data_IF_701658734946
#
_entry.id   IF_701658734946
#
_cell.length_a   1.000
_cell.length_b   1.000
_cell.length_c   1.000
_cell.angle_alpha   90.00
_cell.angle_beta   90.00
_cell.angle_gamma   90.00
#
_symmetry.space_group_name_H-M   'P 1'
#
loop_
_entity.id
_entity.type
_entity.pdbx_description
1 polymer ?
#
# COMPACT_ATOMS: atom_id res chain seq x y z
N UNK A 1 -56.30 -38.34 12.71
CA UNK A 1 -55.46 -39.43 12.79
C UNK A 1 -54.34 -38.82 11.54
N UNK A 2 -52.89 -38.57 12.19
CA UNK A 2 -51.94 -39.89 11.86
C UNK A 2 -51.91 -40.94 11.54
N UNK A 3 -50.28 -41.58 10.79
CA UNK A 3 -49.17 -41.20 10.88
C UNK A 3 -48.87 -41.69 9.91
N UNK A 4 -48.03 -41.54 8.86
CA UNK A 4 -46.36 -41.76 8.57
C UNK A 4 -45.85 -41.23 6.94
N UNK A 5 -45.14 -40.44 7.06
CA UNK A 5 -43.61 -40.50 6.49
C UNK A 5 -43.02 -41.87 5.69
N UNK A 6 -42.46 -41.25 4.24
CA UNK A 6 -41.14 -41.84 4.07
C UNK A 6 -40.15 -40.92 3.58
N UNK A 7 -39.34 -40.62 3.84
CA UNK A 7 -37.78 -39.56 3.15
C UNK A 7 -37.46 -39.97 1.88
N UNK A 8 -37.29 -39.99 1.30
CA UNK A 8 -36.15 -39.82 -0.04
C UNK A 8 -35.18 -38.55 -0.20
N UNK A 9 -33.73 -38.55 -0.10
CA UNK A 9 -32.84 -37.46 -0.57
C UNK A 9 -32.74 -37.09 -1.68
N UNK A 10 -32.81 -35.51 -1.55
CA UNK A 10 -32.69 -35.43 -2.57
C UNK A 10 -31.11 -34.86 -2.57
N UNK A 11 -29.72 -34.96 -3.73
CA UNK A 11 -28.62 -35.10 -3.31
C UNK A 11 -28.37 -33.14 -3.15
N UNK A 12 -27.02 -32.98 -2.77
CA UNK A 12 -26.82 -31.40 -2.53
C UNK A 12 -25.68 -31.81 -3.89
N UNK A 13 -26.42 -30.42 -4.46
CA UNK A 13 -25.13 -30.29 -6.10
C UNK A 13 -24.21 -29.36 -5.30
N UNK A 14 -23.28 -29.38 -4.93
CA UNK A 14 -22.24 -28.61 -4.41
C UNK A 14 -21.93 -28.27 -6.06
N UNK A 15 -22.12 -27.37 -6.77
CA UNK A 15 -21.86 -26.44 -7.50
C UNK A 15 -20.41 -25.81 -7.06
N UNK A 16 -19.31 -25.90 -7.50
CA UNK A 16 -18.02 -26.25 -7.46
C UNK A 16 -17.85 -24.36 -7.20
N UNK A 17 -16.96 -23.86 -6.30
CA UNK A 17 -16.12 -22.73 -6.33
C UNK A 17 -14.88 -23.51 -6.98
N UNK A 18 -14.86 -23.15 -8.51
CA UNK A 18 -13.99 -23.39 -9.10
C UNK A 18 -13.03 -21.83 -9.17
N UNK A 19 -12.05 -22.45 -8.02
CA UNK A 19 -11.12 -21.15 -7.74
C UNK A 19 -10.44 -20.84 -9.60
N UNK A 20 -10.56 -19.44 -9.14
CA UNK A 20 -10.60 -18.45 -9.94
C UNK A 20 -8.90 -18.06 -9.80
N UNK A 21 -8.28 -18.71 -8.64
CA UNK A 21 -6.82 -18.62 -8.10
C UNK A 21 -6.09 -19.26 -9.13
N UNK A 22 -5.51 -18.99 -10.44
CA UNK A 22 -4.30 -19.35 -10.92
C UNK A 22 -3.49 -18.33 -12.30
N UNK A 23 -4.21 -17.15 -12.06
CA UNK A 23 -3.80 -16.31 -13.41
C UNK A 23 -2.84 -15.09 -12.37
N UNK A 24 -3.36 -14.21 -11.42
CA UNK A 24 -2.44 -13.53 -10.94
C UNK A 24 -0.98 -14.08 -9.94
N UNK A 25 -1.31 -15.52 -9.60
CA UNK A 25 0.57 -15.75 -9.45
C UNK A 25 1.24 -16.11 -9.73
N UNK A 26 1.15 -16.01 -11.28
CA UNK A 26 2.27 -15.91 -12.47
C UNK A 26 2.68 -14.87 -12.96
N UNK A 27 2.18 -13.80 -12.67
CA UNK A 27 3.39 -12.41 -12.54
C UNK A 27 3.99 -12.24 -11.92
N UNK A 28 4.61 -13.28 -10.92
CA UNK A 28 5.65 -12.26 -10.04
C UNK A 28 7.55 -12.89 -10.34
N UNK A 29 7.45 -13.51 -11.80
CA UNK A 29 8.84 -14.27 -12.14
C UNK A 29 9.56 -13.19 -12.86
N UNK A 30 9.08 -11.85 -13.07
CA UNK A 30 10.04 -10.65 -13.54
C UNK A 30 10.84 -10.75 -12.77
N UNK A 31 11.96 -11.16 -12.96
CA UNK A 31 13.17 -11.68 -11.53
C UNK A 31 13.56 -10.06 -12.44
N UNK A 32 13.67 -9.29 -11.27
CA UNK A 32 14.94 -7.77 -11.22
C UNK A 32 16.14 -8.60 -12.18
N UNK A 33 16.81 -7.43 -13.26
CA UNK A 33 18.13 -8.06 -13.27
C UNK A 33 19.35 -8.19 -12.00
N UNK A 34 19.96 -8.73 -11.70
CA UNK A 34 21.06 -9.13 -11.34
C UNK A 34 21.62 -7.77 -10.97
N UNK A 35 21.54 -6.68 -10.46
CA UNK A 35 21.84 -5.23 -10.29
C UNK A 35 22.71 -5.65 -9.42
N UNK A 36 24.51 -5.99 -9.39
CA UNK A 36 25.75 -6.26 -8.34
C UNK A 36 25.77 -5.36 -7.66
N UNK A 37 25.01 -4.40 -6.52
CA UNK A 37 25.71 -3.58 -6.00
C UNK A 37 26.53 -3.70 -4.99
N UNK A 38 27.49 -3.73 -5.13
CA UNK A 38 28.77 -3.59 -4.42
C UNK A 38 28.36 -2.89 -2.56
N UNK A 39 28.16 -3.57 -2.05
CA UNK A 39 27.52 -2.56 -0.72
C UNK A 39 29.00 -1.87 0.44
N UNK A 40 29.85 -2.29 -0.17
CA UNK A 40 31.35 -1.90 0.32
C UNK A 40 31.61 -0.68 -0.20
N UNK A 41 31.15 0.00 -1.09
CA UNK A 41 31.22 1.28 -2.15
C UNK A 41 30.78 2.35 -1.28
N UNK A 42 31.03 3.70 -1.27
CA UNK A 42 30.24 4.81 -0.87
C UNK A 42 29.07 5.22 -2.00
N UNK A 43 28.17 5.81 -1.16
CA UNK A 43 26.74 6.48 -2.04
C UNK A 43 27.31 6.85 -3.35
N UNK A 44 28.10 7.55 -3.36
CA UNK A 44 28.33 8.70 -4.47
C UNK A 44 29.16 7.72 -5.25
N UNK A 45 29.63 6.80 -5.29
CA UNK A 45 30.32 5.57 -6.17
C UNK A 45 29.32 4.90 -6.52
N UNK A 46 28.26 4.25 -5.86
CA UNK A 46 27.29 3.64 -6.71
C UNK A 46 26.02 4.57 -7.51
N UNK A 47 26.09 5.91 -6.73
CA UNK A 47 25.18 6.32 -8.20
C UNK A 47 25.70 6.76 -9.30
N UNK A 48 26.99 7.00 -9.47
CA UNK A 48 27.80 6.95 -10.50
C UNK A 48 27.91 6.22 -11.08
N UNK A 49 27.84 4.91 -11.31
CA UNK A 49 28.00 3.54 -11.43
C UNK A 49 26.37 3.32 -12.61
N UNK A 50 25.44 3.74 -11.47
CA UNK A 50 23.85 3.36 -11.77
C UNK A 50 23.34 4.62 -12.65
N UNK A 51 24.15 5.65 -12.90
CA UNK A 51 23.73 6.58 -14.02
C UNK A 51 24.83 6.71 -15.07
N UNK A 52 26.19 5.76 -14.98
CA UNK A 52 26.49 5.07 -15.98
C UNK A 52 25.58 3.77 -17.16
N UNK A 53 25.54 3.51 -16.17
CA UNK A 53 24.60 2.00 -16.40
C UNK A 53 23.21 2.20 -17.23
N UNK A 54 22.74 3.15 -16.57
CA UNK A 54 21.13 3.71 -17.61
C UNK A 54 21.50 4.14 -18.23
N UNK A 55 22.72 5.07 -18.92
CA UNK A 55 22.93 5.62 -20.23
C UNK A 55 23.52 4.66 -21.27
N UNK A 56 24.13 3.87 -20.66
CA UNK A 56 24.54 2.58 -21.57
C UNK A 56 23.87 1.40 -21.49
N UNK A 57 22.72 1.26 -21.01
CA UNK A 57 22.00 0.22 -21.35
C UNK A 57 21.15 0.60 -22.75
N UNK A 58 21.34 -0.37 -23.33
CA UNK A 58 20.10 -0.44 -24.63
C UNK A 58 18.60 -0.90 -24.11
N UNK A 59 18.56 -1.71 -23.09
CA UNK A 59 17.90 -2.57 -22.77
C UNK A 59 16.54 -1.98 -22.15
N UNK A 60 15.32 -1.29 -22.50
CA UNK A 60 14.57 -0.44 -21.50
C UNK A 60 14.09 -1.01 -20.46
N UNK A 61 13.86 -2.60 -20.43
CA UNK A 61 13.55 -3.58 -18.95
C UNK A 61 14.77 -2.86 -17.89
N UNK A 62 16.27 -3.20 -18.13
CA UNK A 62 17.09 -2.63 -17.40
C UNK A 62 17.93 -0.90 -17.11
N UNK A 63 17.41 -0.31 -18.08
CA UNK A 63 17.18 1.24 -17.77
C UNK A 63 16.01 1.63 -16.59
N UNK A 64 14.80 0.77 -16.59
CA UNK A 64 14.07 1.26 -15.72
C UNK A 64 13.82 0.34 -14.48
N UNK A 65 14.67 -0.83 -14.53
CA UNK A 65 15.47 -0.99 -13.21
C UNK A 65 16.53 -0.10 -12.35
N UNK A 66 17.51 0.48 -12.98
CA UNK A 66 18.23 1.24 -12.73
C UNK A 66 17.96 2.70 -12.25
N UNK A 67 16.71 3.10 -12.74
CA UNK A 67 16.15 4.20 -12.60
C UNK A 67 15.31 4.53 -10.97
N UNK A 68 14.69 2.84 -10.82
CA UNK A 68 14.26 2.73 -9.80
C UNK A 68 15.03 2.71 -8.26
N UNK A 69 16.04 1.85 -8.77
CA UNK A 69 17.45 1.83 -7.85
C UNK A 69 17.98 3.10 -7.80
N UNK A 70 18.36 4.01 -8.30
CA UNK A 70 18.66 5.40 -8.49
C UNK A 70 17.33 6.42 -8.00
N UNK A 71 16.07 5.89 -8.01
CA UNK A 71 14.99 6.69 -7.03
C UNK A 71 14.82 6.44 -5.57
N UNK A 72 15.00 4.65 -5.19
CA UNK A 72 15.71 4.81 -3.91
C UNK A 72 16.35 4.87 -3.19
N UNK A 73 17.79 5.53 -3.81
CA UNK A 73 18.30 6.29 -2.82
C UNK A 73 18.27 7.84 -3.13
N UNK A 74 17.95 8.23 -4.20
CA UNK A 74 17.72 9.71 -4.10
C UNK A 74 16.64 9.71 -3.10
N UNK A 75 15.35 8.98 -2.88
CA UNK A 75 14.39 9.34 -1.72
C UNK A 75 15.56 9.56 -0.45
N UNK A 76 16.01 8.55 -0.37
CA UNK A 76 17.05 8.18 1.19
C UNK A 76 17.67 9.21 1.51
N UNK A 77 18.14 9.83 0.38
CA UNK A 77 17.99 12.15 0.67
C UNK A 77 17.77 13.06 0.77
N UNK A 78 16.04 12.44 0.53
CA UNK A 78 15.11 13.40 0.43
C UNK A 78 15.47 14.19 -1.14
N UNK A 79 16.19 13.84 -2.38
CA UNK A 79 16.73 14.62 -3.22
C UNK A 79 15.31 14.35 -4.06
N UNK A 80 15.13 15.77 -4.59
CA UNK A 80 13.85 16.08 -5.82
C UNK A 80 13.71 15.04 -6.87
N UNK A 81 15.14 14.74 -7.22
CA UNK A 81 15.36 13.89 -8.58
C UNK A 81 14.45 12.55 -8.29
N UNK A 82 14.08 11.99 -6.98
CA UNK A 82 13.49 10.95 -6.84
C UNK A 82 12.02 10.85 -7.25
N UNK A 83 11.78 11.77 -6.99
CA UNK A 83 9.89 12.21 -7.73
C UNK A 83 9.97 12.10 -8.81
N UNK A 84 10.66 13.03 -9.82
CA UNK A 84 10.78 12.54 -10.90
C UNK A 84 11.39 11.53 -12.04
N UNK A 85 11.86 10.22 -11.23
CA UNK A 85 12.23 8.96 -11.62
C UNK A 85 10.97 8.05 -11.10
N UNK A 86 10.22 8.32 -9.94
CA UNK A 86 9.31 7.30 -9.16
C UNK A 86 7.77 7.80 -10.92
N UNK A 87 8.10 8.87 -10.91
CA UNK A 87 6.94 9.25 -11.73
C UNK A 87 7.12 8.75 -12.82
N UNK A 88 8.15 8.72 -13.36
CA UNK A 88 8.35 8.34 -14.99
C UNK A 88 7.70 6.49 -14.82
N UNK A 89 8.33 6.16 -13.61
CA UNK A 89 8.04 4.32 -13.56
C UNK A 89 6.64 4.14 -12.90
N UNK A 90 5.45 4.82 -12.74
CA UNK A 90 4.67 5.27 -12.22
C UNK A 90 3.50 5.14 -13.12
N UNK A 91 4.29 6.17 -14.33
CA UNK A 91 3.40 6.10 -15.28
C UNK A 91 4.05 4.93 -16.78
N UNK A 92 5.32 4.05 -16.05
CA UNK A 92 5.83 2.72 -17.34
C UNK A 92 4.76 1.38 -16.60
N UNK A 93 3.62 1.48 -17.38
CA UNK A 93 2.60 0.01 -17.65
C UNK A 93 3.29 -0.97 -17.77
N UNK A 94 4.55 -1.08 -18.34
CA UNK A 94 5.43 -2.57 -18.67
C UNK A 94 5.95 -2.32 -17.63
N UNK A 95 6.71 -1.32 -16.84
CA UNK A 95 7.49 -1.67 -15.07
C UNK A 95 6.73 -2.61 -14.52
N UNK A 96 7.34 -3.81 -14.15
CA UNK A 96 6.60 -4.49 -13.19
C UNK A 96 6.46 -3.76 -11.47
N UNK A 97 7.23 -3.23 -11.32
CA UNK A 97 6.40 -2.04 -9.75
C UNK A 97 5.99 -0.64 -9.99
N UNK A 98 5.46 -0.49 -11.20
CA UNK A 98 4.69 0.73 -11.65
C UNK A 98 3.83 1.37 -10.24
N UNK A 99 2.97 -0.02 -10.25
CA UNK A 99 2.03 0.36 -8.77
C UNK A 99 2.75 1.26 -7.14
N UNK A 100 4.13 0.02 -7.13
CA UNK A 100 4.69 0.77 -5.98
C UNK A 100 5.70 1.84 -6.31
N UNK A 101 6.09 2.21 -7.54
CA UNK A 101 6.27 3.64 -7.74
C UNK A 101 5.42 4.67 -8.20
N UNK A 102 4.44 4.47 -8.26
CA UNK A 102 3.03 5.74 -8.05
C UNK A 102 3.23 5.45 -6.55
N UNK A 103 2.93 4.89 -5.29
CA UNK A 103 3.06 5.19 -3.77
C UNK A 103 4.34 5.75 -3.70
N UNK A 104 5.78 5.32 -3.73
CA UNK A 104 6.76 6.14 -4.06
C UNK A 104 6.93 7.60 -4.17
N UNK A 105 6.13 8.18 -5.69
CA UNK A 105 6.03 8.86 -6.28
C UNK A 105 5.31 9.94 -5.14
N UNK A 106 4.04 9.54 -4.95
CA UNK A 106 3.28 10.13 -3.94
C UNK A 106 4.47 10.74 -3.06
N UNK A 107 4.70 9.84 -1.87
CA UNK A 107 5.59 10.23 -1.22
C UNK A 107 6.69 10.87 -1.08
N UNK A 108 7.20 11.23 -2.63
CA UNK A 108 8.41 11.96 -2.73
C UNK A 108 8.12 12.78 -3.08
N UNK A 109 7.10 13.23 -3.85
CA UNK A 109 6.59 14.57 -4.23
C UNK A 109 6.27 15.59 -3.42
N UNK A 110 7.13 16.45 -2.98
CA UNK A 110 6.36 17.58 -1.60
C UNK A 110 4.90 18.34 -1.75
N UNK A 111 4.15 18.52 -3.13
CA UNK A 111 3.27 18.92 -3.58
C UNK A 111 2.66 18.20 -4.45
N UNK A 112 1.36 18.16 -3.57
CA UNK A 112 -0.22 17.66 -4.68
C UNK A 112 -1.17 18.67 -4.90
N UNK A 113 -1.49 19.19 -6.31
CA UNK A 113 -2.53 20.53 -6.56
C UNK A 113 -3.67 19.34 -5.54
N UNK A 114 -3.94 18.33 -6.30
CA UNK A 114 -5.35 18.08 -5.54
C UNK A 114 -5.21 16.47 -4.52
N UNK A 115 -5.59 16.79 -3.05
CA UNK A 115 -4.93 15.64 -2.45
C UNK A 115 -6.18 14.19 -2.43
N UNK A 116 -7.52 14.88 -2.89
CA UNK A 116 -8.24 14.18 -3.38
C UNK A 116 -7.64 13.04 -4.68
N UNK A 117 -7.67 13.85 -5.48
CA UNK A 117 -7.18 13.01 -7.05
C UNK A 117 -5.76 12.12 -6.74
N UNK A 118 -4.82 12.29 -5.49
CA UNK A 118 -3.32 11.42 -5.34
C UNK A 118 -4.16 10.39 -4.69
N UNK A 119 -5.12 10.43 -3.62
CA UNK A 119 -6.10 9.33 -2.61
C UNK A 119 -6.46 8.56 -4.04
N UNK A 120 -7.11 8.85 -5.03
CA UNK A 120 -8.12 7.96 -5.92
C UNK A 120 -6.89 7.27 -6.79
N UNK A 121 -5.49 8.00 -6.74
CA UNK A 121 -4.56 7.25 -7.58
C UNK A 121 -3.92 5.24 -6.48
N UNK A 122 -4.47 5.64 -5.41
CA UNK A 122 -4.01 4.76 -3.92
C UNK A 122 -4.42 3.69 -4.20
N UNK A 123 -5.85 3.79 -4.86
CA UNK A 123 -7.03 2.47 -4.81
C UNK A 123 -6.60 1.43 -3.99
N UNK A 124 -6.90 0.69 -2.45
CA UNK A 124 -6.84 0.08 -2.08
C UNK A 124 -7.74 -0.95 -1.69
N UNK A 125 -8.57 -0.82 -2.70
CA UNK A 125 -9.18 -2.01 -3.04
C UNK A 125 -8.74 -3.11 -4.76
N UNK A 126 -8.19 -2.35 -5.31
CA UNK A 126 -7.54 -2.68 -6.86
C UNK A 126 -5.96 -3.00 -6.43
N UNK A 127 -5.69 -2.37 -5.43
CA UNK A 127 -4.07 -2.64 -5.16
C UNK A 127 -3.62 -4.28 -4.66
N UNK A 128 -2.23 -4.55 -5.08
CA UNK A 128 -2.20 -5.56 -5.05
C UNK A 128 -2.26 -6.01 -3.46
N UNK A 129 -2.25 -7.31 -2.80
CA UNK A 129 -2.49 -7.43 -1.53
C UNK A 129 -0.94 -7.08 -0.79
N UNK A 130 -0.21 -7.59 -0.78
CA UNK A 130 1.22 -7.60 -0.44
C UNK A 130 1.43 -5.34 -0.40
N UNK A 131 1.14 -4.72 -1.63
CA UNK A 131 1.13 -3.09 -1.44
C UNK A 131 0.12 -2.62 -0.61
N UNK A 132 -0.87 -3.43 -0.29
CA UNK A 132 -2.35 -2.76 1.11
C UNK A 132 -1.56 -1.54 1.83
N UNK A 133 -0.83 -2.44 2.62
CA UNK A 133 -0.91 -1.53 3.83
C UNK A 133 0.79 -0.66 3.61
N UNK A 134 1.02 -0.84 2.34
CA UNK A 134 1.91 0.00 2.03
C UNK A 134 1.04 1.88 1.66
N UNK A 135 -0.15 1.32 0.76
CA UNK A 135 -1.09 2.08 0.08
C UNK A 135 -1.54 2.88 1.66
N UNK A 136 -2.13 2.09 2.35
CA UNK A 136 -2.49 2.74 4.15
C UNK A 136 -1.65 3.51 4.16
N UNK A 137 -0.31 3.65 4.52
CA UNK A 137 0.69 4.43 4.71
C UNK A 137 0.46 5.75 3.91
N UNK A 138 0.72 5.45 2.63
CA UNK A 138 0.86 6.82 1.73
C UNK A 138 -0.47 7.61 2.09
N UNK A 139 -1.55 7.10 1.92
CA UNK A 139 -2.81 7.84 2.01
C UNK A 139 -2.95 8.46 3.43
N UNK A 140 -2.28 7.69 4.75
CA UNK A 140 -2.85 8.56 5.95
C UNK A 140 -1.52 9.62 5.74
N UNK A 141 -0.25 9.61 4.82
CA UNK A 141 0.56 10.62 5.00
C UNK A 141 0.36 12.31 4.04
N UNK A 142 -0.70 11.60 3.23
CA UNK A 142 -1.40 12.63 2.76
C UNK A 142 -2.38 13.52 3.34
N UNK A 143 -3.22 12.64 3.83
CA UNK A 143 -4.69 12.85 4.96
C UNK A 143 -3.96 13.62 6.16
N UNK A 144 -2.82 13.32 6.55
CA UNK A 144 -2.19 14.17 8.01
C UNK A 144 -1.84 15.60 7.39
N UNK A 145 -1.08 15.66 6.17
CA UNK A 145 -0.27 16.49 5.36
C UNK A 145 -1.44 17.93 5.10
N UNK A 146 -2.62 17.21 4.51
CA UNK A 146 -3.24 18.22 3.99
C UNK A 146 -4.90 18.30 5.09
N UNK A 147 -4.66 18.05 6.30
CA UNK A 147 -5.64 17.85 7.30
C UNK A 147 -6.74 17.51 6.99
N UNK A 148 -7.04 16.07 6.40
CA UNK A 148 -8.50 15.28 5.94
C UNK A 148 -8.55 14.43 7.06
N UNK A 149 -9.04 15.01 7.94
CA UNK A 149 -9.93 14.44 9.41
C UNK A 149 -10.99 13.65 9.06
N UNK A 150 -12.04 13.38 8.35
CA UNK A 150 -12.54 12.38 8.06
C UNK A 150 -11.92 11.30 7.33
N UNK A 151 -11.64 11.13 6.62
CA UNK A 151 -10.69 10.38 5.90
C UNK A 151 -9.33 9.92 6.82
N UNK A 152 -8.88 10.54 7.53
CA UNK A 152 -7.73 10.18 8.62
C UNK A 152 -8.45 9.36 9.49
N UNK A 153 -9.77 9.31 9.87
CA UNK A 153 -10.15 8.69 10.90
C UNK A 153 -10.90 7.01 10.46
N UNK A 154 -10.75 7.08 9.27
CA UNK A 154 -11.34 5.95 8.35
C UNK A 154 -9.95 5.03 8.67
N UNK A 155 -8.76 5.77 7.74
CA UNK A 155 -7.78 5.55 7.16
C UNK A 155 -6.83 4.74 8.64
N UNK A 156 -7.29 5.34 9.85
CA UNK A 156 -6.40 5.30 11.24
C UNK A 156 -7.43 3.55 11.90
N UNK A 157 -8.45 3.87 11.26
CA UNK A 157 -9.33 2.44 11.46
C UNK A 157 -9.21 1.44 10.64
N UNK A 158 -8.49 1.46 9.74
CA UNK A 158 -8.54 0.59 8.58
C UNK A 158 -6.83 -0.11 9.03
N UNK A 159 -6.00 0.86 9.55
CA UNK A 159 -4.57 0.74 9.96
C UNK A 159 -4.87 -0.19 10.60
N UNK A 160 -5.32 0.33 12.02
CA UNK A 160 -6.06 -0.88 13.44
C UNK A 160 -6.17 -2.44 12.95
N UNK A 161 -6.80 -2.51 11.58
CA UNK A 161 -7.23 -4.13 10.95
C UNK A 161 -6.48 -4.66 10.40
N UNK A 162 -5.73 -4.27 9.73
CA UNK A 162 -3.98 -5.20 9.48
C UNK A 162 -3.62 -5.93 10.42
N UNK A 163 -2.44 -6.88 10.05
CA UNK A 163 -1.72 -7.54 11.30
C UNK A 163 -0.78 -6.77 12.08
N UNK A 164 -1.20 -6.06 12.84
CA UNK A 164 -0.52 -5.24 13.71
C UNK A 164 -0.39 -5.88 14.57
N UNK A 165 0.75 -5.64 15.98
CA UNK A 165 0.57 -5.49 16.95
C UNK A 165 -0.58 -5.28 17.82
N UNK A 166 -0.99 -5.62 18.84
CA UNK A 166 -2.13 -4.82 19.74
C UNK A 166 -2.01 -3.62 19.85
N UNK A 167 -0.59 -3.24 20.30
CA UNK A 167 -0.06 -2.01 21.14
C UNK A 167 -0.43 -1.09 19.95
N UNK A 168 0.03 -1.34 18.75
CA UNK A 168 -0.15 -0.63 17.46
C UNK A 168 -1.72 -0.24 16.98
N UNK A 169 -2.07 -1.49 17.07
CA UNK A 169 -3.68 -1.03 16.69
C UNK A 169 -4.36 -0.55 18.05
N UNK A 170 -4.11 -0.11 18.69
CA UNK A 170 -4.64 0.43 20.15
C UNK A 170 -4.31 1.63 19.40
N UNK A 171 -3.06 2.13 19.36
CA UNK A 171 -2.28 3.59 19.32
C UNK A 171 -3.45 3.96 17.89
N UNK A 172 -2.71 3.12 16.75
CA UNK A 172 -4.08 3.79 15.82
C UNK A 172 -5.69 4.12 15.82
N UNK A 173 -6.44 2.99 16.83
CA UNK A 173 -7.63 3.26 17.05
C UNK A 173 -7.50 4.49 18.13
N UNK A 174 -6.47 4.83 19.21
CA UNK A 174 -6.81 6.11 19.31
C UNK A 174 -5.97 7.38 18.88
N UNK A 175 -5.65 7.52 17.87
CA UNK A 175 -5.46 8.12 17.02
C UNK A 175 -6.95 8.82 16.10
N UNK A 176 -7.40 7.93 15.72
CA UNK A 176 -8.85 8.20 15.05
C UNK A 176 -9.70 8.44 16.38
N UNK A 177 -9.84 8.02 17.78
CA UNK A 177 -10.56 8.79 18.71
C UNK A 177 -10.94 10.01 18.86
N UNK A 178 -9.37 10.57 18.88
CA UNK A 178 -8.65 11.74 19.07
C UNK A 178 -9.54 13.04 18.08
N UNK A 179 -9.42 12.73 16.66
CA UNK A 179 -9.89 12.90 15.59
C UNK A 179 -11.50 13.54 15.66
N UNK A 180 -12.18 12.58 16.08
CA UNK A 180 -13.51 12.19 16.07
C UNK A 180 -13.96 12.95 17.53
N UNK A 181 -12.80 12.96 18.24
CA UNK A 181 -13.89 14.08 19.65
C UNK A 181 -13.90 15.19 19.22
N UNK A 182 -12.87 16.22 18.32
CA UNK A 182 -12.41 16.97 18.24
C UNK A 182 -13.83 17.84 16.54
N UNK A 183 -13.55 16.49 15.88
CA UNK A 183 -14.31 17.06 14.67
C UNK A 183 -15.57 15.83 14.08
N UNK A 184 -15.75 15.05 14.60
CA UNK A 184 -16.95 14.27 14.17
C UNK A 184 -17.53 13.44 15.81
N UNK A 185 -17.92 14.44 16.58
CA UNK A 185 -18.74 13.61 17.76
C UNK A 185 -19.43 12.46 17.54
N UNK A 186 -20.36 12.44 16.48
CA UNK A 186 -21.06 11.37 16.16
C UNK A 186 -20.10 10.08 15.60
N UNK A 187 -19.24 9.83 15.52
CA UNK A 187 -18.32 8.70 15.45
C UNK A 187 -17.62 8.26 16.87
N UNK A 188 -17.46 8.87 17.76
CA UNK A 188 -16.56 8.83 18.80
C UNK A 188 -16.83 7.41 19.58
N UNK A 189 -18.41 6.77 19.57
CA UNK A 189 -18.75 5.73 20.23
C UNK A 189 -18.38 4.92 19.79
N UNK A 190 -18.65 4.75 18.25
CA UNK A 190 -17.72 3.98 17.82
C UNK A 190 -16.53 3.49 17.81
N UNK A 191 -15.66 3.94 17.87
CA UNK A 191 -14.48 4.10 17.94
C UNK A 191 -14.28 3.62 19.28
N UNK A 192 -14.64 4.01 20.11
CA UNK A 192 -14.43 3.48 21.87
C UNK A 192 -15.19 2.48 21.96
N UNK A 193 -15.91 1.61 21.65
CA UNK A 193 -16.36 -0.32 21.07
C UNK A 193 -15.08 -0.52 20.78
N UNK A 194 -14.49 -0.24 19.60
CA UNK A 194 -13.26 -0.73 19.30
C UNK A 194 -12.40 -0.99 19.80
N UNK A 195 -12.16 0.25 20.51
CA UNK A 195 -10.55 0.55 21.81
C UNK A 195 -11.37 -0.95 22.80
N UNK A 196 -12.42 -0.79 23.64
CA UNK A 196 -12.58 -1.76 24.18
C UNK A 196 -12.86 -3.16 23.98
N UNK A 197 -13.15 -3.74 22.54
CA UNK A 197 -12.99 -5.12 21.94
C UNK A 197 -11.45 -5.06 21.99
N UNK A 198 -10.49 -4.41 21.62
CA UNK A 198 -9.20 -4.34 21.31
C UNK A 198 -7.87 -4.80 22.60
N UNK A 199 -8.36 -3.66 23.69
CA UNK A 199 -8.05 -3.56 24.78
C UNK A 199 -8.94 -3.28 26.39
N UNK A 200 -10.04 -4.33 26.77
CA UNK A 200 -10.84 -4.13 27.73
C UNK A 200 -10.46 -3.11 28.73
N UNK A 201 -9.12 -3.38 29.23
CA UNK A 201 -8.75 -2.84 30.59
C UNK A 201 -8.23 -1.08 30.29
N UNK A 202 -8.23 -0.32 29.05
CA UNK A 202 -7.98 0.51 28.85
C UNK A 202 -9.38 1.74 28.90
N UNK A 203 -10.28 1.47 29.20
CA UNK A 203 -11.29 2.21 29.97
C UNK A 203 -11.24 2.87 31.17
#
# INVERSE_FOLDING_TARGET
MRIFNFTWLIPLIISGCATQITKEENYYKIQAPNIDIDQSKDRISVIYYLEGARKSTQSESERLWYEYKLAQIYKESSDPRACALFKNLGLNKTFPLNREATLNEIESCQDHADPNAEMARIDTTATLPWLKNRGLEVSILIAEKYKMHEQLINLYLEKSKQPLEQKEKVEYTKKALNLAIKHFPKEKENIRQRIYMLAPRYN
#
